data_IF_455749609543
#
_entry.id   IF_455749609543
#
_cell.length_a   1.000
_cell.length_b   1.000
_cell.length_c   1.000
_cell.angle_alpha   90.00
_cell.angle_beta   90.00
_cell.angle_gamma   90.00
#
_symmetry.space_group_name_H-M   'P 1'
#
loop_
_entity.id
_entity.type
_entity.pdbx_description
1 polymer ?
#
# COMPACT_ATOMS: atom_id res chain seq x y z
N UNK A 1 23.12 -5.74 7.37
CA UNK A 1 22.20 -5.84 6.10
C UNK A 1 20.95 -4.53 6.48
N UNK A 2 20.79 -3.81 5.15
CA UNK A 2 20.09 -2.56 4.94
C UNK A 2 18.40 -3.40 5.21
N UNK A 3 17.60 -2.95 5.88
CA UNK A 3 16.52 -3.10 5.34
C UNK A 3 15.61 -3.62 4.11
N UNK A 4 16.16 -2.74 3.23
CA UNK A 4 15.98 -2.79 1.63
C UNK A 4 16.67 -4.46 1.41
N UNK A 5 17.27 -4.94 2.10
CA UNK A 5 17.87 -6.01 1.33
C UNK A 5 17.40 -7.24 1.99
N UNK A 6 16.56 -7.04 3.13
CA UNK A 6 15.77 -8.07 3.28
C UNK A 6 14.69 -7.63 2.95
N UNK A 7 13.87 -7.17 2.49
CA UNK A 7 12.49 -6.89 1.89
C UNK A 7 12.99 -8.06 0.61
N UNK A 8 14.14 -7.69 -0.28
CA UNK A 8 14.51 -8.30 -1.37
C UNK A 8 14.15 -9.50 -1.19
N UNK A 9 15.27 -10.36 0.10
CA UNK A 9 15.61 -11.50 0.41
C UNK A 9 14.23 -12.58 0.47
N UNK A 10 13.13 -11.68 1.53
CA UNK A 10 12.23 -12.34 1.40
C UNK A 10 11.22 -12.37 -0.14
N UNK A 11 11.10 -11.17 -0.58
CA UNK A 11 10.44 -10.86 -1.47
C UNK A 11 10.55 -12.17 -2.76
N UNK A 12 11.87 -12.26 -2.74
CA UNK A 12 12.73 -13.86 -3.93
C UNK A 12 12.04 -14.63 -3.53
N UNK A 13 11.91 -15.21 -1.62
CA UNK A 13 11.47 -16.42 -1.52
C UNK A 13 9.74 -16.52 -1.79
N UNK A 14 9.09 -15.61 -1.79
CA UNK A 14 7.77 -15.52 -2.06
C UNK A 14 7.58 -15.58 -3.33
N UNK A 15 8.27 -14.94 -3.92
CA UNK A 15 8.82 -14.71 -5.90
C UNK A 15 8.52 -16.60 -6.50
N UNK A 16 9.42 -17.24 -5.62
CA UNK A 16 10.39 -18.47 -6.17
C UNK A 16 8.65 -19.99 -5.65
N UNK A 17 8.27 -19.44 -5.19
CA UNK A 17 7.05 -20.51 -4.24
C UNK A 17 5.73 -19.65 -5.01
N UNK A 18 5.30 -18.64 -5.27
CA UNK A 18 4.02 -18.18 -5.68
C UNK A 18 3.65 -18.28 -7.25
N UNK A 19 2.90 -19.28 -7.90
CA UNK A 19 2.89 -19.63 -9.47
C UNK A 19 1.78 -19.15 -9.79
N UNK A 20 0.50 -18.25 -9.33
CA UNK A 20 -0.58 -18.42 -9.84
C UNK A 20 -1.13 -16.41 -9.37
N UNK A 21 -0.45 -16.47 -7.91
CA UNK A 21 -0.78 -14.78 -7.57
C UNK A 21 -0.11 -14.01 -7.74
N UNK A 22 -0.27 -12.73 -8.07
CA UNK A 22 0.15 -11.06 -7.90
C UNK A 22 1.02 -10.89 -6.86
N UNK A 23 2.50 -10.90 -6.83
CA UNK A 23 3.37 -10.96 -6.04
C UNK A 23 3.45 -8.84 -5.81
N UNK A 24 3.01 -8.04 -4.89
CA UNK A 24 3.27 -6.82 -4.57
C UNK A 24 4.44 -6.60 -3.38
N UNK A 25 5.59 -6.06 -3.44
CA UNK A 25 6.52 -6.02 -2.71
C UNK A 25 5.93 -4.69 -1.40
N UNK A 26 6.10 -4.69 -0.41
CA UNK A 26 6.10 -3.37 0.06
C UNK A 26 7.67 -2.65 0.09
N UNK A 27 7.58 -1.45 -0.12
CA UNK A 27 8.62 -0.61 -0.25
C UNK A 27 9.20 0.23 1.50
N UNK A 28 9.84 -0.36 2.23
CA UNK A 28 10.53 -0.58 3.39
C UNK A 28 10.57 0.61 4.01
N UNK A 29 9.78 1.21 4.85
CA UNK A 29 10.23 3.03 5.72
C UNK A 29 11.75 3.09 5.08
N UNK A 30 11.55 4.45 4.60
CA UNK A 30 12.86 5.52 4.39
C UNK A 30 12.99 5.09 3.08
N UNK A 31 12.83 4.37 2.19
CA UNK A 31 12.89 4.03 0.85
C UNK A 31 12.00 4.91 -0.35
N UNK A 32 11.06 5.56 0.42
CA UNK A 32 9.85 6.46 -0.85
C UNK A 32 9.75 7.99 0.20
N UNK A 33 9.78 7.88 1.30
CA UNK A 33 9.34 9.57 2.09
C UNK A 33 10.06 10.53 2.17
N UNK A 34 11.81 10.23 1.48
CA UNK A 34 12.39 11.50 1.26
C UNK A 34 12.24 12.40 0.18
N UNK A 35 12.17 11.78 -1.27
CA UNK A 35 12.04 12.27 -2.26
C UNK A 35 11.55 11.12 -3.29
N UNK A 36 10.98 11.32 -4.71
CA UNK A 36 11.01 10.75 -5.60
C UNK A 36 11.89 9.70 -6.40
N UNK A 37 12.92 10.64 -6.41
CA UNK A 37 14.02 10.17 -7.20
C UNK A 37 14.50 8.72 -6.08
N UNK A 38 14.69 8.91 -5.06
CA UNK A 38 15.39 7.82 -3.90
C UNK A 38 14.04 6.54 -4.18
N UNK A 39 12.99 7.08 -3.91
CA UNK A 39 11.53 5.88 -4.26
C UNK A 39 11.83 5.62 -5.65
N UNK A 40 11.49 6.32 -6.67
CA UNK A 40 12.20 5.20 -7.69
C UNK A 40 13.39 4.08 -7.98
N UNK A 41 14.23 5.11 -7.59
CA UNK A 41 15.65 3.72 -7.18
C UNK A 41 15.44 2.70 -6.69
N UNK A 42 14.51 3.01 -5.89
CA UNK A 42 14.42 2.02 -4.92
C UNK A 42 13.30 1.12 -5.46
N UNK A 43 12.33 1.42 -5.99
CA UNK A 43 11.38 0.15 -6.52
C UNK A 43 11.81 -0.10 -7.80
N UNK A 44 12.92 0.21 -8.98
CA UNK A 44 13.86 -0.37 -9.86
C UNK A 44 14.50 -1.35 -9.51
N UNK A 45 14.97 -0.95 -7.87
CA UNK A 45 16.23 -2.54 -7.38
C UNK A 45 15.20 -3.45 -6.85
N UNK A 46 14.19 -3.20 -6.26
CA UNK A 46 12.94 -4.28 -5.77
C UNK A 46 12.38 -4.90 -6.81
N UNK A 47 12.09 -4.50 -8.48
CA UNK A 47 11.43 -4.85 -9.13
C UNK A 47 12.70 -6.25 -9.79
N UNK A 48 13.72 -5.19 -9.91
CA UNK A 48 14.88 -6.01 -10.63
C UNK A 48 15.45 -7.47 -10.30
N UNK A 49 15.66 -7.03 -8.64
CA UNK A 49 15.82 -8.15 -7.81
C UNK A 49 15.39 -9.23 -7.10
N UNK A 50 13.54 -8.96 -7.16
CA UNK A 50 12.73 -10.06 -6.72
C UNK A 50 11.77 -10.72 -8.20
N UNK A 51 12.03 -10.18 -9.23
CA UNK A 51 11.02 -10.74 -9.68
C UNK A 51 9.37 -10.10 -9.94
N UNK A 52 9.45 -9.79 -8.89
CA UNK A 52 8.04 -9.01 -8.13
C UNK A 52 6.89 -8.55 -9.30
N UNK A 53 5.75 -8.71 -9.21
CA UNK A 53 4.87 -7.82 -10.31
C UNK A 53 4.60 -6.52 -10.17
N UNK A 54 4.80 -5.67 -8.57
CA UNK A 54 4.03 -4.41 -8.51
C UNK A 54 5.10 -4.22 -6.99
N UNK A 55 4.58 -2.76 -6.53
CA UNK A 55 5.21 -2.21 -5.22
C UNK A 55 4.19 -1.74 -4.75
N UNK A 56 4.10 -1.63 -2.73
CA UNK A 56 2.77 -0.35 -2.45
C UNK A 56 3.80 0.11 -1.70
N UNK A 57 2.85 1.42 -1.60
CA UNK A 57 3.82 2.21 -0.64
C UNK A 57 2.39 2.68 0.22
N UNK A 58 2.66 3.14 1.48
CA UNK A 58 1.55 3.67 2.55
C UNK A 58 1.79 5.07 2.72
N UNK A 59 0.57 5.93 2.62
CA UNK A 59 0.14 7.00 2.51
C UNK A 59 -0.45 7.11 0.99
N UNK A 60 -1.24 9.15 1.32
CA UNK A 60 -2.12 9.48 0.61
C UNK A 60 -1.19 10.99 -0.19
N UNK A 61 -1.87 11.37 -0.23
CA UNK A 61 -1.04 12.95 -1.01
C UNK A 61 0.26 13.31 -0.89
N UNK A 62 0.74 12.55 0.57
CA UNK A 62 2.67 13.12 0.51
C UNK A 62 2.99 12.08 -0.42
N UNK A 63 2.64 11.10 -0.67
CA UNK A 63 3.52 10.24 -1.21
C UNK A 63 3.35 10.55 -2.94
N UNK A 64 2.23 10.79 -3.35
CA UNK A 64 2.00 10.88 -5.06
C UNK A 64 3.09 11.53 -5.56
N UNK A 65 4.12 12.11 -5.46
CA UNK A 65 5.26 12.23 -6.13
C UNK A 65 6.20 11.17 -6.80
N UNK A 66 6.19 10.35 -5.52
CA UNK A 66 6.60 9.45 -5.76
C UNK A 66 6.19 8.23 -6.35
N UNK A 67 4.38 8.22 -5.73
CA UNK A 67 3.83 7.13 -6.83
C UNK A 67 3.90 7.55 -8.63
N UNK A 68 3.87 8.37 -8.83
CA UNK A 68 3.52 8.88 -10.37
C UNK A 68 5.10 8.64 -10.66
N UNK A 69 5.97 8.92 -10.02
CA UNK A 69 7.39 8.92 -11.30
C UNK A 69 7.78 7.06 -10.78
N UNK A 70 7.53 6.63 -10.32
CA UNK A 70 6.93 5.02 -10.18
C UNK A 70 6.23 4.36 -11.27
N UNK A 71 5.50 5.10 -11.47
CA UNK A 71 4.27 4.39 -12.55
C UNK A 71 4.58 5.15 -13.44
N UNK A 72 5.30 6.31 -13.98
CA UNK A 72 5.80 6.43 -15.16
C UNK A 72 7.44 5.72 -15.26
N UNK A 73 7.96 4.96 -14.95
CA UNK A 73 8.85 4.82 -14.78
C UNK A 73 8.20 2.96 -15.53
N UNK A 74 7.06 2.65 -15.66
CA UNK A 74 6.50 1.28 -16.06
C UNK A 74 6.07 0.51 -14.97
N UNK A 75 6.56 0.44 -13.72
CA UNK A 75 6.00 0.02 -12.24
C UNK A 75 4.99 0.25 -11.90
N UNK A 76 4.24 -0.72 -11.91
CA UNK A 76 2.67 -0.89 -11.14
C UNK A 76 2.64 -0.31 -9.27
N UNK A 77 1.92 0.32 -9.23
CA UNK A 77 2.02 0.75 -7.64
C UNK A 77 0.54 0.26 -7.16
N UNK A 78 0.51 -0.25 -5.71
CA UNK A 78 -1.19 -0.15 -5.16
C UNK A 78 -0.21 0.56 -3.81
N UNK A 79 -1.50 1.18 -4.05
CA UNK A 79 -1.43 2.36 -2.41
C UNK A 79 -2.32 1.50 -1.35
N UNK A 80 -1.99 2.34 -0.04
CA UNK A 80 -2.46 1.71 1.20
C UNK A 80 -2.66 3.00 2.06
N UNK A 81 -4.17 3.19 2.47
CA UNK A 81 -4.27 3.78 3.23
C UNK A 81 -5.21 3.62 4.52
N UNK A 82 -5.39 4.41 5.48
CA UNK A 82 -6.18 3.83 6.75
C UNK A 82 -4.81 3.48 7.68
N UNK A 83 -5.06 2.97 8.85
CA UNK A 83 -4.01 2.74 9.61
C UNK A 83 -2.56 1.90 8.45
N UNK A 84 -1.81 3.17 8.49
CA UNK A 84 -0.43 2.74 7.88
C UNK A 84 0.64 1.83 8.78
N UNK A 85 1.52 1.25 8.98
CA UNK A 85 2.24 0.29 9.84
C UNK A 85 3.44 1.46 10.19
N UNK A 86 4.08 1.52 8.74
CA UNK A 86 4.99 2.45 9.03
C UNK A 86 5.10 4.01 9.50
N UNK A 87 3.90 4.12 9.53
CA UNK A 87 3.87 5.98 10.19
C UNK A 87 3.13 5.30 12.23
N UNK A 88 2.99 4.48 12.30
CA UNK A 88 2.83 3.81 13.67
C UNK A 88 2.92 4.82 14.99
N UNK A 89 4.67 5.33 14.93
CA UNK A 89 4.93 6.64 15.58
C UNK A 89 4.13 7.70 15.16
N UNK A 90 3.61 8.28 14.73
CA UNK A 90 3.06 9.44 14.03
C UNK A 90 1.29 9.06 14.52
N UNK A 91 0.95 8.09 14.81
CA UNK A 91 -0.41 7.66 15.20
C UNK A 91 -0.47 7.40 16.47
N UNK A 92 1.46 6.91 17.31
CA UNK A 92 0.93 6.49 19.19
C UNK A 92 -0.19 5.18 19.04
N UNK A 93 -0.50 4.52 18.15
CA UNK A 93 -1.74 3.06 17.98
C UNK A 93 -2.32 2.93 16.99
N UNK A 94 -2.36 1.44 17.52
CA UNK A 94 -2.62 0.50 16.52
C UNK A 94 -4.55 1.00 15.83
N UNK A 95 -5.07 1.57 16.41
CA UNK A 95 -6.40 2.11 16.79
C UNK A 95 -6.96 2.44 15.22
N UNK A 96 -8.51 1.67 15.06
CA UNK A 96 -8.93 2.11 13.77
C UNK A 96 -8.91 3.54 13.79
N UNK A 97 -8.74 3.94 11.83
CA UNK A 97 -8.47 5.17 11.74
C UNK A 97 -10.06 5.77 10.88
N UNK A 98 -9.61 6.95 10.86
CA UNK A 98 -10.92 8.15 9.91
C UNK A 98 -12.14 7.81 10.53
N UNK A 99 -11.91 7.90 11.97
CA UNK A 99 -13.47 7.94 12.77
C UNK A 99 -14.17 8.96 12.73
N UNK A 100 -13.07 10.33 12.51
CA UNK A 100 -13.67 11.76 12.75
C UNK A 100 -13.77 12.09 10.98
N UNK A 101 -15.08 12.89 10.79
CA UNK A 101 -15.38 13.39 9.61
C UNK A 101 -14.07 13.91 8.64
N UNK A 102 -13.11 14.98 9.42
CA UNK A 102 -12.03 15.24 8.60
C UNK A 102 -11.32 14.38 7.91
N UNK A 103 -11.02 13.48 8.91
CA UNK A 103 -9.95 12.62 8.48
C UNK A 103 -10.67 10.88 7.77
N UNK A 104 -12.13 10.64 7.98
CA UNK A 104 -13.19 10.32 6.56
C UNK A 104 -12.84 11.54 5.13
N UNK A 105 -13.37 12.21 5.50
CA UNK A 105 -12.48 13.15 3.85
C UNK A 105 -11.64 13.46 3.31
N UNK A 106 -10.50 13.52 4.39
CA UNK A 106 -9.41 13.19 3.92
C UNK A 106 -8.77 11.79 2.98
N UNK A 107 -9.31 10.97 3.82
CA UNK A 107 -9.13 9.58 3.12
C UNK A 107 -9.84 9.04 1.97
N UNK A 108 -10.91 9.99 1.35
CA UNK A 108 -11.34 9.78 0.11
C UNK A 108 -10.71 10.19 -1.05
N UNK A 109 -10.48 11.66 -0.65
CA UNK A 109 -9.65 12.81 -1.23
C UNK A 109 -8.61 12.01 -1.51
N UNK A 110 -7.51 11.14 -0.71
CA UNK A 110 -6.31 10.61 -1.00
C UNK A 110 -6.49 9.45 -1.54
N UNK A 111 -7.56 8.54 -1.46
CA UNK A 111 -8.07 7.84 -2.21
C UNK A 111 -8.22 7.77 -3.97
N UNK A 112 -9.23 8.99 -3.79
CA UNK A 112 -9.29 8.93 -5.24
C UNK A 112 -7.68 9.44 -6.29
N UNK A 113 -7.06 10.83 -5.23
CA UNK A 113 -5.69 11.51 -5.90
C UNK A 113 -5.02 10.03 -6.25
N UNK A 114 -5.00 8.60 -5.71
CA UNK A 114 -4.10 7.47 -5.97
C UNK A 114 -4.44 7.33 -7.27
N UNK A 115 -5.27 6.92 -7.20
CA UNK A 115 -6.35 6.25 -8.43
C UNK A 115 -6.25 7.10 -9.98
N UNK A 116 -5.97 8.37 -9.84
CA UNK A 116 -5.88 9.47 -10.68
C UNK A 116 -4.42 9.27 -10.83
N UNK A 117 -3.77 8.84 -9.71
CA UNK A 117 -2.38 9.03 -10.08
C UNK A 117 -2.02 7.96 -11.17
N UNK A 118 -2.74 6.72 -11.14
CA UNK A 118 -2.62 5.58 -11.74
C UNK A 118 -2.34 4.02 -10.99
N UNK A 119 -2.13 4.62 -9.53
CA UNK A 119 -2.30 3.20 -8.72
C UNK A 119 -3.51 1.95 -9.32
N UNK A 120 -3.27 0.69 -9.53
CA UNK A 120 -4.13 -0.23 -9.74
C UNK A 120 -4.99 -0.79 -8.61
N UNK A 121 -4.68 -0.78 -7.93
CA UNK A 121 -5.35 -1.01 -6.47
C UNK A 121 -4.96 -0.26 -5.23
N UNK A 122 -5.99 -0.38 -4.35
CA UNK A 122 -5.81 0.38 -2.98
C UNK A 122 -5.72 -0.81 -2.24
N UNK A 123 -5.11 -0.34 -0.76
CA UNK A 123 -5.19 -1.46 0.56
C UNK A 123 -5.69 -0.77 1.29
N UNK A 124 -7.05 -0.88 2.35
CA UNK A 124 -7.57 -0.34 3.39
C UNK A 124 -7.29 -0.85 4.67
N UNK A 125 -6.51 -0.43 5.54
CA UNK A 125 -6.35 -0.90 6.58
C UNK A 125 -7.16 -0.09 8.32
N UNK A 126 -7.66 -1.39 8.59
CA UNK A 126 -8.54 -0.64 9.82
C UNK A 126 -9.08 0.74 9.86
N UNK A 127 -10.06 1.30 9.31
CA UNK A 127 -11.11 1.82 8.62
C UNK A 127 -12.43 1.52 9.19
N UNK A 128 -13.41 2.56 9.25
CA UNK A 128 -14.94 2.04 9.44
C UNK A 128 -15.22 0.95 8.24
N UNK A 129 -15.65 0.25 8.91
CA UNK A 129 -16.49 -0.99 7.42
C UNK A 129 -17.50 0.27 6.70
N UNK A 130 -18.29 1.11 7.18
CA UNK A 130 -18.88 2.06 6.29
C UNK A 130 -18.46 2.62 5.59
N UNK A 131 -17.14 3.66 5.86
CA UNK A 131 -16.55 4.23 4.59
C UNK A 131 -15.63 3.60 3.92
N UNK A 132 -15.33 2.44 4.05
CA UNK A 132 -14.85 1.16 3.23
C UNK A 132 -15.56 1.08 1.97
N UNK A 133 -16.96 0.91 2.36
CA UNK A 133 -17.45 0.60 1.31
C UNK A 133 -17.75 1.90 0.52
N UNK A 134 -17.87 3.19 0.86
CA UNK A 134 -18.42 4.18 0.51
C UNK A 134 -17.10 4.62 -0.66
N UNK A 135 -15.95 4.97 0.01
CA UNK A 135 -14.88 4.69 -0.83
C UNK A 135 -14.94 3.40 -2.26
N UNK A 136 -15.00 2.28 -1.50
CA UNK A 136 -14.39 1.12 -2.43
C UNK A 136 -15.75 1.25 -3.79
N UNK A 137 -17.34 1.98 -3.47
CA UNK A 137 -18.05 1.95 -4.34
C UNK A 137 -17.67 3.46 -5.16
N UNK A 138 -16.73 4.37 -5.19
CA UNK A 138 -16.12 5.84 -5.71
C UNK A 138 -15.11 6.03 -6.74
N UNK A 139 -14.48 4.22 -6.19
CA UNK A 139 -13.34 4.16 -7.19
C UNK A 139 -13.78 3.24 -8.39
N UNK A 140 -12.89 3.01 -9.55
CA UNK A 140 -13.00 2.07 -10.14
C UNK A 140 -11.40 1.06 -10.26
N UNK A 141 -11.04 1.10 -9.26
CA UNK A 141 -9.72 0.17 -9.47
C UNK A 141 -10.40 -0.63 -8.18
N UNK A 142 -9.46 -1.67 -8.23
CA UNK A 142 -10.22 -2.73 -6.74
C UNK A 142 -9.16 -2.39 -5.59
N UNK A 143 -10.14 -2.13 -4.58
CA UNK A 143 -9.85 -2.01 -3.03
C UNK A 143 -9.64 -3.92 -2.57
N UNK A 144 -8.62 -3.54 -1.39
CA UNK A 144 -8.75 -4.62 -0.94
C UNK A 144 -8.39 -4.23 1.24
N UNK A 145 -9.43 -5.03 1.60
CA UNK A 145 -9.76 -4.76 2.81
C UNK A 145 -8.99 -5.11 4.03
N UNK A 146 -8.12 -4.78 5.10
CA UNK A 146 -8.30 -5.17 6.26
C UNK A 146 -8.28 -5.08 7.45
N UNK A 147 -9.51 -5.12 8.08
CA UNK A 147 -9.88 -4.20 9.47
C UNK A 147 -10.56 -3.45 8.82
N UNK A 148 -10.92 -3.42 7.45
CA UNK A 148 -12.25 -2.32 6.98
C UNK A 148 -13.71 -3.02 6.28
N UNK A 149 -13.65 -4.06 6.92
CA UNK A 149 -15.53 -4.78 6.81
C UNK A 149 -15.19 -5.74 5.58
N UNK A 150 -16.33 -5.94 5.53
CA UNK A 150 -17.29 -6.84 4.00
C UNK A 150 -16.63 -6.20 2.39
N UNK A 151 -17.30 -5.92 2.33
CA UNK A 151 -17.58 -4.39 1.54
C UNK A 151 -16.17 -4.22 0.26
N UNK A 152 -15.64 -4.21 0.81
CA UNK A 152 -14.06 -4.51 -0.37
C UNK A 152 -14.27 -5.32 -1.28
N UNK A 153 -13.36 -5.50 -2.83
CA UNK A 153 -13.41 -6.29 -3.55
C UNK A 153 -12.93 -7.10 -3.29
N UNK A 154 -11.71 -6.83 -2.21
CA UNK A 154 -10.84 -7.93 -2.00
C UNK A 154 -10.42 -8.25 -0.26
N UNK A 155 -9.92 -9.39 0.03
CA UNK A 155 -9.17 -9.33 1.52
C UNK A 155 -7.94 -9.64 1.67
N UNK A 156 -6.96 -9.06 2.68
CA UNK A 156 -5.96 -9.42 2.65
C UNK A 156 -5.90 -10.00 4.48
N UNK A 157 -4.73 -11.03 4.65
CA UNK A 157 -4.90 -11.52 6.03
C UNK A 157 -3.27 -11.45 6.43
N UNK A 158 -2.79 -10.57 7.56
CA UNK A 158 -1.14 -11.23 8.26
C UNK A 158 -1.38 -12.73 8.56
N UNK A 159 -0.25 -13.33 7.71
CA UNK A 159 0.10 -14.88 8.15
C UNK A 159 0.56 -14.71 9.72
N UNK A 160 0.76 -13.93 10.45
CA UNK A 160 1.20 -14.27 11.61
C UNK A 160 -0.01 -13.96 12.53
N UNK A 161 -0.47 -13.32 11.83
CA UNK A 161 -2.07 -12.92 12.82
C UNK A 161 -3.17 -14.40 12.93
N UNK A 162 -2.93 -14.74 11.38
CA UNK A 162 -3.78 -16.51 11.31
C UNK A 162 -3.24 -17.30 12.23
N UNK A 163 -1.75 -17.26 12.11
CA UNK A 163 -1.40 -18.38 12.40
C UNK A 163 -1.16 -18.74 14.48
N UNK A 164 -1.28 -17.48 15.00
CA UNK A 164 -0.69 -17.21 16.52
C UNK A 164 0.91 -16.79 16.57
#
# INVERSE_FOLDING_TARGET
MCIRDRMIYHAQSVVRAVQRALVVVDMPFGTYQSDSNNALKSAIRIMKETGGHAVKLEGGREVLPAVRKIIDAGIPVMGHLGLTPQSIYKFGTYSVRAKQDEEAARLMEDAMDLQEAGCFSIVFEKIPAKLAAEVSSSLTIPTIGIGAGVDCDGQVLVLHDMLG
#
